data_IF_564752996305
#
_entry.id   IF_564752996305
#
_cell.length_a   1.000
_cell.length_b   1.000
_cell.length_c   1.000
_cell.angle_alpha   90.00
_cell.angle_beta   90.00
_cell.angle_gamma   90.00
#
_symmetry.space_group_name_H-M   'P 1'
#
loop_
_entity.id
_entity.type
_entity.pdbx_description
1 polymer ?
#
# COMPACT_ATOMS: atom_id res chain seq x y z
N UNK A 1 -22.28 -65.31 18.23
CA UNK A 1 -21.43 -65.21 16.87
C UNK A 1 -21.63 -63.95 16.45
N UNK A 2 -21.11 -63.21 15.61
CA UNK A 2 -20.61 -61.77 14.93
C UNK A 2 -21.54 -61.96 13.97
N UNK A 3 -21.95 -61.16 13.33
CA UNK A 3 -21.86 -60.07 12.66
C UNK A 3 -22.62 -58.77 12.45
N UNK A 4 -21.02 -57.29 12.82
CA UNK A 4 -21.64 -56.21 11.55
C UNK A 4 -22.40 -56.04 10.98
N UNK A 5 -22.98 -54.53 11.03
CA UNK A 5 -23.06 -53.72 10.01
C UNK A 5 -23.13 -52.24 10.27
N UNK A 6 -22.32 -52.14 11.03
CA UNK A 6 -22.23 -50.29 10.73
C UNK A 6 -21.16 -50.04 9.54
N UNK A 7 -22.36 -49.44 9.17
CA UNK A 7 -21.63 -48.91 7.11
C UNK A 7 -22.59 -48.03 6.68
N UNK A 8 -22.68 -47.11 6.90
CA UNK A 8 -23.08 -45.54 6.19
C UNK A 8 -22.54 -44.36 7.38
N UNK A 9 -20.96 -44.32 7.54
CA UNK A 9 -20.87 -42.95 7.87
C UNK A 9 -20.45 -42.26 6.49
N UNK A 10 -21.33 -41.28 6.21
CA UNK A 10 -20.74 -40.12 5.05
C UNK A 10 -21.42 -38.96 5.29
N UNK A 11 -20.32 -38.48 6.62
CA UNK A 11 -20.11 -37.23 7.17
C UNK A 11 -19.91 -36.50 5.82
N UNK A 12 -20.75 -35.02 5.94
CA UNK A 12 -20.72 -34.31 4.55
C UNK A 12 -20.35 -33.20 5.47
N UNK A 13 -18.77 -33.55 5.52
CA UNK A 13 -17.68 -31.95 5.32
C UNK A 13 -18.13 -31.47 4.56
N UNK A 14 -18.84 -30.04 4.63
CA UNK A 14 -18.67 -29.58 3.19
C UNK A 14 -17.07 -29.00 3.49
N UNK A 15 -16.17 -29.41 3.18
CA UNK A 15 -14.97 -28.88 2.79
C UNK A 15 -15.65 -27.53 1.90
N UNK A 16 -15.78 -26.60 2.79
CA UNK A 16 -15.52 -24.86 2.45
C UNK A 16 -13.44 -25.08 2.74
N UNK A 17 -13.20 -25.63 1.58
CA UNK A 17 -11.86 -24.87 1.36
C UNK A 17 -11.97 -23.43 0.98
N UNK A 18 -11.50 -22.71 1.98
CA UNK A 18 -11.25 -21.59 1.69
C UNK A 18 -10.62 -21.67 0.94
N UNK A 19 -10.91 -21.27 -0.34
CA UNK A 19 -10.05 -20.28 -1.53
C UNK A 19 -9.64 -19.23 -0.51
N UNK A 20 -8.28 -19.69 0.10
CA UNK A 20 -7.21 -18.31 0.61
C UNK A 20 -6.76 -18.68 -0.90
N UNK A 21 -6.05 -16.83 -1.04
CA UNK A 21 -5.40 -16.44 -2.16
C UNK A 21 -4.10 -16.88 -1.89
N UNK A 22 -3.65 -18.31 -2.24
CA UNK A 22 -2.64 -18.92 -2.23
C UNK A 22 -1.59 -17.84 -2.33
N UNK A 23 -1.16 -17.13 -1.60
CA UNK A 23 0.07 -16.46 -2.07
C UNK A 23 1.67 -17.82 -2.00
N UNK A 24 1.81 -18.28 -3.52
CA UNK A 24 3.14 -18.99 -3.86
C UNK A 24 4.23 -19.18 -2.54
N UNK A 25 4.46 -20.66 -1.85
CA UNK A 25 4.94 -20.30 -0.64
C UNK A 25 6.84 -20.01 -0.97
N UNK A 26 7.43 -19.83 -2.63
CA UNK A 26 8.73 -19.32 -3.20
C UNK A 26 8.19 -17.46 -2.95
N UNK A 27 6.85 -16.47 -2.58
CA UNK A 27 6.95 -15.75 -2.38
C UNK A 27 6.75 -15.22 -0.71
N UNK A 28 6.43 -16.25 -0.21
CA UNK A 28 7.03 -16.14 1.16
C UNK A 28 8.38 -16.36 1.94
N UNK A 29 9.02 -17.22 0.94
CA UNK A 29 10.74 -17.32 1.25
C UNK A 29 10.78 -15.72 0.47
N UNK A 30 10.80 -15.29 -0.49
CA UNK A 30 11.34 -14.07 -0.64
C UNK A 30 11.12 -13.51 0.25
N UNK A 31 9.92 -12.91 0.84
CA UNK A 31 9.36 -12.08 1.98
C UNK A 31 10.76 -11.88 3.23
N UNK A 32 10.55 -13.39 3.65
CA UNK A 32 11.50 -13.84 4.78
C UNK A 32 12.34 -13.61 4.48
N UNK A 33 13.13 -14.11 3.30
CA UNK A 33 14.73 -13.78 3.52
C UNK A 33 15.04 -12.39 2.85
N UNK A 34 13.98 -10.98 2.82
CA UNK A 34 14.57 -9.73 2.37
C UNK A 34 13.88 -9.25 1.31
N UNK A 35 14.19 -10.10 0.18
CA UNK A 35 14.35 -10.07 -1.19
C UNK A 35 13.44 -8.50 -1.99
N UNK A 36 14.04 -8.32 -2.71
CA UNK A 36 13.69 -6.89 -3.45
C UNK A 36 12.39 -6.47 -3.98
N UNK A 37 11.65 -7.80 -4.37
CA UNK A 37 11.11 -8.16 -4.52
C UNK A 37 9.76 -9.51 -4.30
N UNK A 38 8.67 -8.97 -4.21
CA UNK A 38 7.87 -10.18 -4.02
C UNK A 38 6.06 -10.32 -3.83
N UNK A 39 5.20 -10.86 -3.93
CA UNK A 39 3.73 -10.74 -3.68
C UNK A 39 3.26 -11.29 -2.86
N UNK A 40 2.26 -10.75 -2.05
CA UNK A 40 1.67 -10.94 -1.00
C UNK A 40 0.15 -9.86 -0.53
N UNK A 41 -0.35 -10.86 0.17
CA UNK A 41 -2.00 -9.96 0.65
C UNK A 41 -1.26 -8.94 1.42
N UNK A 42 -2.18 -7.62 1.44
CA UNK A 42 -1.03 -6.96 2.06
C UNK A 42 -1.70 -6.74 3.33
N UNK A 43 -2.76 -7.16 4.42
CA UNK A 43 -3.14 -7.43 5.29
C UNK A 43 -2.11 -7.89 6.42
N UNK A 44 -1.36 -8.71 5.67
CA UNK A 44 -0.11 -9.47 6.30
C UNK A 44 0.88 -8.10 7.19
N UNK A 45 1.47 -7.28 6.20
CA UNK A 45 2.40 -6.43 6.90
C UNK A 45 2.02 -4.81 7.07
N UNK A 46 0.09 -4.75 7.02
CA UNK A 46 -0.25 -3.77 7.54
C UNK A 46 -0.29 -3.73 9.00
N UNK A 47 0.38 -2.63 9.61
CA UNK A 47 0.05 -2.38 11.12
C UNK A 47 -0.55 -0.98 11.30
N UNK A 48 -0.95 -0.87 13.00
CA UNK A 48 -1.96 0.15 13.57
C UNK A 48 -0.91 1.26 13.31
N UNK A 49 -1.43 2.24 12.72
CA UNK A 49 -0.80 3.75 12.08
C UNK A 49 -0.91 4.42 13.69
N UNK A 50 -1.63 4.27 14.85
CA UNK A 50 -1.29 4.67 16.00
C UNK A 50 -0.06 4.25 16.67
N UNK A 51 0.29 3.27 16.12
CA UNK A 51 1.89 2.81 17.11
C UNK A 51 3.26 3.05 16.43
N UNK A 52 2.54 4.09 15.38
CA UNK A 52 4.26 4.70 14.84
C UNK A 52 4.00 6.44 14.51
N UNK A 53 5.29 6.86 14.44
CA UNK A 53 4.88 8.36 14.11
C UNK A 53 4.69 8.36 12.64
N UNK A 54 3.67 9.88 13.00
CA UNK A 54 3.53 10.94 11.89
C UNK A 54 4.71 11.30 11.47
N UNK A 55 4.65 11.41 10.22
CA UNK A 55 5.73 12.35 9.45
C UNK A 55 4.83 13.44 8.40
N UNK A 56 5.66 14.66 8.33
CA UNK A 56 5.62 15.15 7.18
C UNK A 56 6.64 15.59 6.24
N UNK A 57 6.12 15.96 5.09
CA UNK A 57 7.53 16.87 4.14
C UNK A 57 8.07 17.95 4.64
N UNK A 58 9.57 18.02 4.82
CA UNK A 58 10.55 19.54 5.71
C UNK A 58 9.50 20.57 4.91
N UNK A 59 9.43 20.56 3.45
CA UNK A 59 8.65 21.60 2.82
C UNK A 59 8.23 21.11 1.88
N UNK A 60 7.45 21.74 0.87
CA UNK A 60 7.25 21.39 -0.72
C UNK A 60 8.10 20.88 -1.41
N UNK A 61 7.65 19.35 -1.47
CA UNK A 61 8.82 18.62 -2.55
C UNK A 61 7.97 18.12 -3.80
N UNK A 62 8.59 18.55 -5.08
CA UNK A 62 8.50 18.05 -6.13
C UNK A 62 8.12 16.42 -6.29
N UNK A 63 7.36 15.69 -6.79
CA UNK A 63 6.65 14.49 -6.92
C UNK A 63 8.42 13.97 -7.74
N UNK A 64 9.04 12.84 -7.36
CA UNK A 64 10.44 11.96 -7.74
C UNK A 64 9.55 12.04 -9.43
N UNK A 65 10.74 11.91 -10.74
CA UNK A 65 10.40 11.68 -12.06
C UNK A 65 10.73 10.20 -11.68
N UNK A 66 10.40 9.01 -12.18
CA UNK A 66 10.66 7.65 -12.78
C UNK A 66 11.72 7.73 -14.15
N UNK A 67 12.84 7.04 -13.76
CA UNK A 67 13.68 7.00 -14.79
C UNK A 67 13.20 5.92 -15.67
N UNK A 68 12.09 5.72 -15.57
CA UNK A 68 11.44 4.38 -16.56
C UNK A 68 10.48 4.77 -17.42
N UNK A 69 10.15 5.91 -17.90
CA UNK A 69 9.60 6.35 -19.35
C UNK A 69 10.07 7.75 -19.67
N UNK A 70 10.93 8.17 -20.28
CA UNK A 70 11.28 9.26 -20.86
C UNK A 70 10.30 10.08 -21.70
N UNK A 71 9.88 9.07 -22.28
CA UNK A 71 8.79 9.45 -23.58
C UNK A 71 7.82 9.97 -23.04
N UNK A 72 6.83 9.76 -21.98
CA UNK A 72 5.94 10.41 -21.33
C UNK A 72 5.87 10.79 -19.65
N UNK A 73 6.63 11.27 -19.29
CA UNK A 73 7.28 10.69 -17.35
C UNK A 73 5.85 10.99 -16.96
N UNK A 74 5.62 9.68 -15.91
CA UNK A 74 4.47 10.49 -15.00
C UNK A 74 4.56 10.64 -13.81
N UNK A 75 4.80 11.83 -14.47
CA UNK A 75 4.62 13.32 -13.27
C UNK A 75 4.13 12.56 -11.75
N UNK A 76 4.70 12.94 -11.07
CA UNK A 76 4.14 12.18 -9.97
C UNK A 76 3.56 13.38 -8.71
N UNK A 77 2.70 13.86 -8.29
CA UNK A 77 2.27 14.83 -8.12
C UNK A 77 3.32 15.33 -6.45
N UNK A 78 3.00 17.11 -6.21
CA UNK A 78 4.16 17.39 -5.63
C UNK A 78 3.85 16.45 -4.16
N UNK A 79 4.43 16.62 -3.14
CA UNK A 79 4.41 15.84 -1.75
C UNK A 79 4.58 17.34 -1.32
N UNK A 80 3.32 17.90 -0.75
CA UNK A 80 2.94 19.03 0.09
C UNK A 80 3.52 19.02 1.42
N UNK A 81 3.91 19.90 2.17
CA UNK A 81 4.45 20.01 3.98
C UNK A 81 2.95 20.04 4.57
N UNK A 82 1.40 20.25 4.22
CA UNK A 82 0.78 20.12 4.88
C UNK A 82 0.54 18.20 4.72
N UNK A 83 0.67 17.75 3.98
CA UNK A 83 -0.01 16.21 4.50
C UNK A 83 0.84 15.62 5.45
N UNK A 84 -0.01 14.34 6.06
CA UNK A 84 0.23 13.86 7.11
C UNK A 84 0.18 12.52 6.73
N UNK A 85 1.56 11.88 6.50
CA UNK A 85 2.08 10.77 6.27
C UNK A 85 2.55 9.70 7.53
N UNK A 86 1.28 8.90 7.81
CA UNK A 86 0.87 7.44 8.44
C UNK A 86 2.01 6.26 8.41
N UNK A 87 2.58 5.44 8.97
CA UNK A 87 3.12 4.15 8.85
C UNK A 87 2.20 3.51 8.61
N UNK A 88 1.79 2.60 7.51
CA UNK A 88 0.70 1.71 7.38
C UNK A 88 1.23 -0.04 6.96
N UNK A 89 2.24 0.20 6.65
CA UNK A 89 3.14 -0.74 6.57
C UNK A 89 4.52 -0.99 7.30
N UNK A 90 4.82 -2.46 7.99
CA UNK A 90 6.35 -2.62 8.35
C UNK A 90 6.52 -3.87 7.78
N UNK A 91 7.70 -4.25 7.85
CA UNK A 91 8.38 -5.13 7.25
C UNK A 91 9.58 -5.54 7.01
N UNK A 92 10.47 -6.43 7.99
CA UNK A 92 11.75 -6.14 7.85
C UNK A 92 12.70 -5.20 7.68
N UNK A 93 12.10 -4.89 8.89
CA UNK A 93 12.88 -3.24 9.14
C UNK A 93 12.90 -2.06 7.65
N UNK A 94 11.72 -2.27 6.79
CA UNK A 94 11.18 -1.59 5.68
C UNK A 94 10.28 -1.07 6.16
N UNK A 95 9.29 -0.01 5.94
CA UNK A 95 8.57 1.23 6.66
C UNK A 95 7.96 1.31 5.57
N UNK A 96 6.37 1.35 4.96
CA UNK A 96 6.11 2.27 4.21
C UNK A 96 4.84 3.18 4.61
N UNK A 97 5.06 4.63 4.38
CA UNK A 97 4.02 5.42 4.95
C UNK A 97 2.73 6.08 3.92
N UNK A 98 1.69 6.15 4.10
CA UNK A 98 0.69 6.85 3.18
C UNK A 98 -0.42 7.91 3.73
N UNK A 99 -0.30 8.41 3.12
CA UNK A 99 -0.91 10.19 3.12
C UNK A 99 -2.34 10.22 2.19
N UNK A 100 -3.74 9.96 2.92
CA UNK A 100 -4.66 10.02 2.62
C UNK A 100 -5.10 11.54 1.46
N UNK A 101 -4.86 12.61 1.41
CA UNK A 101 -4.17 13.73 0.49
C UNK A 101 -3.14 13.94 0.21
N UNK A 102 -2.56 12.82 -0.16
CA UNK A 102 -1.40 12.95 -1.36
C UNK A 102 -1.98 11.78 -2.29
N UNK A 103 -2.95 10.48 -1.84
CA UNK A 103 -3.68 9.43 -3.04
C UNK A 103 -4.91 10.23 -3.65
N UNK A 104 -5.23 11.30 -2.85
CA UNK A 104 -6.26 11.84 -3.29
C UNK A 104 -6.01 13.08 -4.90
N UNK A 105 -4.84 13.18 -4.16
CA UNK A 105 -4.36 14.50 -5.46
C UNK A 105 -3.70 13.33 -6.71
N UNK A 106 -2.94 12.56 -6.16
CA UNK A 106 -2.20 11.25 -7.23
C UNK A 106 -3.76 10.86 -8.21
N UNK A 107 -4.40 10.76 -7.29
CA UNK A 107 -6.25 10.28 -7.98
C UNK A 107 -6.77 11.02 -9.65
N UNK A 108 -6.48 12.49 -9.17
CA UNK A 108 -7.15 13.71 -9.71
C UNK A 108 -5.92 13.78 -10.54
N UNK A 109 -4.70 13.29 -10.78
CA UNK A 109 -3.80 13.89 -11.20
C UNK A 109 -3.64 13.15 -12.63
N UNK A 110 -3.82 11.65 -12.18
CA UNK A 110 -4.02 10.48 -13.28
C UNK A 110 -5.42 11.08 -14.10
N UNK A 111 -6.64 11.05 -13.51
CA UNK A 111 -7.72 11.44 -14.21
C UNK A 111 -7.63 12.41 -15.24
N UNK A 112 -7.26 13.49 -14.95
CA UNK A 112 -6.92 14.71 -15.65
C UNK A 112 -6.01 14.39 -17.06
N UNK A 113 -4.85 13.75 -16.77
CA UNK A 113 -4.00 13.41 -17.66
C UNK A 113 -4.27 12.05 -18.88
N UNK A 114 -5.14 11.08 -17.98
CA UNK A 114 -5.68 10.03 -19.09
C UNK A 114 -7.05 10.09 -19.65
N UNK A 115 -7.38 11.04 -19.26
CA UNK A 115 -9.00 11.06 -19.82
C UNK A 115 -9.19 10.19 -19.78
N UNK A 116 -9.26 8.77 -18.84
CA UNK A 116 -9.41 7.71 -18.37
C UNK A 116 -10.23 7.77 -16.99
N UNK A 117 -10.96 8.65 -16.96
CA UNK A 117 -11.56 8.84 -15.40
C UNK A 117 -12.05 7.86 -14.29
N UNK A 118 -12.61 7.00 -15.03
CA UNK A 118 -13.12 5.95 -14.26
C UNK A 118 -13.15 4.81 -13.80
N UNK A 119 -12.14 4.23 -14.58
CA UNK A 119 -11.60 3.16 -14.44
C UNK A 119 -9.94 3.43 -13.66
N UNK A 120 -9.60 4.26 -13.37
CA UNK A 120 -8.59 4.40 -12.64
C UNK A 120 -8.57 5.63 -11.10
N UNK A 121 -9.68 6.14 -10.99
CA UNK A 121 -9.94 7.39 -10.21
C UNK A 121 -11.89 6.59 -10.18
N UNK A 122 -11.92 6.44 -9.19
CA UNK A 122 -13.65 6.56 -9.27
C UNK A 122 -14.22 7.98 -9.00
N UNK A 123 -14.24 8.95 -9.10
CA UNK A 123 -14.12 10.42 -9.14
C UNK A 123 -15.06 10.38 -8.46
N UNK A 124 -14.79 11.75 -7.35
CA UNK A 124 -15.58 11.96 -6.25
C UNK A 124 -17.03 12.37 -7.18
N UNK A 125 -17.80 12.12 -6.77
CA UNK A 125 -19.17 12.10 -6.63
C UNK A 125 -19.26 13.10 -5.73
N UNK A 126 -19.36 14.52 -5.91
CA UNK A 126 -19.81 15.67 -4.78
C UNK A 126 -20.97 15.21 -4.68
N UNK A 127 -21.47 14.69 -2.96
CA UNK A 127 -22.47 14.00 -2.88
C UNK A 127 -23.38 15.64 -2.56
N UNK A 128 -24.25 15.61 -2.60
CA UNK A 128 -25.29 16.76 -2.37
C UNK A 128 -25.37 17.54 -1.17
N UNK A 129 -24.93 16.48 -0.12
CA UNK A 129 -24.28 17.21 1.37
C UNK A 129 -22.59 17.53 1.69
N UNK A 130 -21.78 18.06 0.52
CA UNK A 130 -20.68 18.22 0.50
C UNK A 130 -18.98 17.25 1.00
N UNK A 131 -19.92 16.08 1.29
CA UNK A 131 -19.25 14.79 1.79
C UNK A 131 -18.50 13.74 0.19
N UNK A 132 -16.78 13.96 0.42
CA UNK A 132 -16.19 13.31 -0.84
C UNK A 132 -16.82 11.42 -0.78
N UNK A 133 -17.22 11.18 -1.67
CA UNK A 133 -18.01 9.33 -1.69
C UNK A 133 -16.92 8.66 -2.74
N UNK A 134 -16.04 8.86 -2.82
CA UNK A 134 -15.30 8.14 -4.01
C UNK A 134 -14.26 7.27 -3.71
N UNK A 135 -14.83 5.78 -4.17
CA UNK A 135 -13.73 4.59 -3.83
C UNK A 135 -11.92 4.85 -4.05
N UNK A 136 -11.63 5.82 -4.58
CA UNK A 136 -10.42 6.30 -4.79
C UNK A 136 -9.60 5.63 -6.11
N UNK A 137 -8.39 5.66 -6.05
CA UNK A 137 -7.64 5.50 -6.84
C UNK A 137 -7.26 3.82 -6.96
N UNK A 138 -7.12 2.94 -8.23
CA UNK A 138 -7.54 1.62 -7.90
C UNK A 138 -6.04 0.74 -6.68
N UNK A 139 -5.07 1.85 -7.10
CA UNK A 139 -3.77 1.37 -5.99
C UNK A 139 -3.79 2.76 -5.27
N UNK A 140 -3.48 2.43 -3.97
CA UNK A 140 -2.91 3.18 -3.51
C UNK A 140 -1.72 3.98 -3.42
N UNK A 141 -1.26 5.08 -3.29
CA UNK A 141 0.29 5.07 -3.33
C UNK A 141 1.03 5.43 -2.01
N UNK A 142 2.08 4.87 -1.66
CA UNK A 142 2.91 4.39 -0.47
C UNK A 142 4.36 4.64 -0.61
N UNK A 143 5.19 5.48 0.39
CA UNK A 143 6.03 5.74 0.04
C UNK A 143 7.15 5.13 0.95
N UNK A 144 8.33 4.26 0.40
CA UNK A 144 9.37 3.62 1.49
C UNK A 144 9.84 4.83 1.93
N UNK A 145 10.20 4.26 3.55
CA UNK A 145 10.98 5.34 4.12
C UNK A 145 12.07 4.72 5.22
N UNK A 146 12.93 5.34 5.83
CA UNK A 146 13.64 4.99 7.16
C UNK A 146 13.11 5.81 8.12
N UNK A 147 13.73 5.65 9.33
CA UNK A 147 12.86 6.40 10.70
C UNK A 147 13.72 7.76 10.65
N UNK A 148 14.62 8.16 10.24
CA UNK A 148 15.44 9.50 9.83
C UNK A 148 14.42 10.36 9.19
N UNK A 149 13.47 10.00 8.42
CA UNK A 149 12.67 10.79 7.54
C UNK A 149 13.26 10.55 5.98
N UNK A 150 14.54 10.02 5.74
CA UNK A 150 14.85 9.62 4.21
C UNK A 150 14.10 8.85 3.53
N UNK A 151 13.36 8.93 2.57
CA UNK A 151 12.58 8.61 1.69
C UNK A 151 13.22 7.61 0.08
N UNK A 152 13.04 6.72 -0.26
CA UNK A 152 13.85 5.55 -1.27
C UNK A 152 12.73 5.10 -2.09
N UNK A 153 11.83 5.12 -2.22
CA UNK A 153 10.84 4.59 -3.59
C UNK A 153 9.08 4.57 -3.10
N UNK A 154 8.21 4.71 -3.79
CA UNK A 154 7.29 4.58 -4.27
C UNK A 154 6.84 3.04 -4.50
N UNK A 155 5.93 2.59 -3.52
CA UNK A 155 5.02 1.54 -3.22
C UNK A 155 3.59 1.48 -3.98
N UNK A 156 2.81 1.03 -4.89
CA UNK A 156 1.49 1.09 -5.41
C UNK A 156 0.63 -0.66 -4.84
N UNK A 157 0.12 -0.16 -3.87
CA UNK A 157 -0.68 -1.06 -3.35
C UNK A 157 -2.40 -1.21 -3.57
N UNK A 158 -2.55 -2.45 -3.68
CA UNK A 158 -3.99 -2.63 -4.46
C UNK A 158 -5.15 -1.73 -3.26
N UNK A 159 -6.40 -0.44 -3.72
CA UNK A 159 -6.95 -0.09 -3.09
C UNK A 159 -7.86 -1.03 -2.75
N UNK A 160 -8.37 -1.86 -1.15
CA UNK A 160 -9.19 -2.76 -0.83
C UNK A 160 -10.35 -1.98 -0.75
N UNK A 161 -10.53 -0.53 -0.73
CA UNK A 161 -11.91 -0.18 -0.86
C UNK A 161 -12.51 -0.31 -2.65
N UNK A 162 -11.84 -0.79 -3.59
CA UNK A 162 -12.30 -1.17 -5.35
C UNK A 162 -12.44 -2.69 -5.22
N UNK A 163 -11.36 -3.27 -4.59
CA UNK A 163 -11.41 -4.82 -4.41
C UNK A 163 -11.84 -5.19 -3.67
N UNK A 164 -12.99 -6.23 -3.93
CA UNK A 164 -14.22 -6.84 -3.14
C UNK A 164 -13.75 -8.23 -3.10
N UNK A 165 -12.88 -9.54 -3.44
CA UNK A 165 -12.68 -10.75 -3.55
C UNK A 165 -11.06 -10.61 -2.70
N UNK A 166 -11.06 -11.46 -1.82
CA UNK A 166 -9.43 -11.68 -1.25
C UNK A 166 -8.69 -11.95 -2.41
N UNK A 167 -9.09 -12.50 -3.09
CA UNK A 167 -7.28 -12.99 -4.16
C UNK A 167 -7.19 -11.88 -4.98
N UNK A 168 -8.20 -10.39 -4.68
CA UNK A 168 -8.14 -9.05 -5.28
C UNK A 168 -7.06 -8.45 -4.59
N UNK A 169 -6.56 -8.60 -3.53
CA UNK A 169 -5.86 -7.85 -2.36
C UNK A 169 -4.55 -8.36 -2.55
N UNK A 170 -4.17 -9.42 -3.54
CA UNK A 170 -2.73 -9.37 -3.69
C UNK A 170 -2.14 -8.31 -4.18
N UNK A 171 -0.78 -7.80 -3.56
CA UNK A 171 -0.21 -6.50 -4.16
C UNK A 171 1.29 -7.16 -4.41
N UNK A 172 1.88 -6.51 -5.42
CA UNK A 172 3.38 -6.71 -5.70
C UNK A 172 3.73 -5.78 -4.92
N UNK A 173 5.15 -6.13 -3.98
CA UNK A 173 5.70 -5.00 -3.27
C UNK A 173 7.19 -5.40 -3.91
N UNK A 174 7.48 -4.31 -4.76
CA UNK A 174 8.98 -3.58 -4.88
C UNK A 174 9.56 -2.62 -4.31
N UNK A 175 10.75 -3.56 -3.50
CA UNK A 175 11.66 -2.74 -2.58
C UNK A 175 12.69 -1.69 -3.72
N UNK A 176 12.30 -1.00 -4.68
CA UNK A 176 13.10 -0.48 -5.91
C UNK A 176 13.03 1.07 -5.07
N UNK A 177 14.85 1.69 -5.21
CA UNK A 177 15.14 2.67 -5.45
C UNK A 177 15.00 3.39 -6.53
N UNK A 178 13.60 3.40 -6.93
CA UNK A 178 13.17 4.28 -8.61
C UNK A 178 13.07 5.58 -8.70
N UNK A 179 13.46 6.44 -8.91
CA UNK A 179 13.24 8.09 -8.60
C UNK A 179 14.46 8.80 -8.36
N UNK A 180 14.40 10.43 -8.56
CA UNK A 180 15.65 10.94 -7.92
C UNK A 180 14.80 11.28 -6.27
N UNK A 181 15.37 10.42 -5.38
CA UNK A 181 15.29 10.88 -3.75
C UNK A 181 16.36 11.75 -3.51
N UNK A 182 17.11 12.63 -4.00
CA UNK A 182 17.87 13.70 -3.93
C UNK A 182 17.31 14.60 -2.74
N UNK A 183 18.57 15.14 -1.90
CA UNK A 183 18.05 16.19 -1.28
C UNK A 183 17.51 15.40 0.35
N UNK A 184 17.80 14.18 0.26
CA UNK A 184 17.05 13.90 1.88
C UNK A 184 18.15 14.91 3.22
N UNK A 185 16.99 14.70 4.26
CA UNK A 185 15.71 13.98 4.35
C UNK A 185 14.60 15.07 3.65
N UNK A 186 13.37 13.77 3.30
CA UNK A 186 11.83 14.88 2.57
C UNK A 186 11.53 14.96 3.86
N UNK A 187 11.16 13.66 4.65
CA UNK A 187 10.48 13.82 6.18
C UNK A 187 10.78 14.09 7.39
N UNK A 188 9.97 15.07 8.21
CA UNK A 188 10.06 15.28 9.45
C UNK A 188 9.13 14.70 10.24
N UNK A 189 9.29 13.95 11.49
CA UNK A 189 8.28 13.51 12.39
C UNK A 189 7.69 14.82 13.20
N UNK A 190 6.44 14.91 12.90
CA UNK A 190 5.26 16.16 13.19
C UNK A 190 4.73 15.52 14.42
N UNK A 191 4.14 14.29 15.03
CA UNK A 191 3.29 13.80 15.62
C UNK A 191 3.83 12.33 16.00
N UNK A 192 3.94 12.01 17.53
CA UNK A 192 4.09 10.75 17.52
C UNK A 192 5.04 10.07 17.80
N UNK A 193 5.98 11.14 18.11
CA UNK A 193 7.05 10.82 17.61
C UNK A 193 8.23 10.33 18.88
N UNK A 194 7.51 10.24 19.64
CA UNK A 194 8.26 8.92 20.75
C UNK A 194 8.03 7.81 20.57
N UNK A 195 7.08 7.88 18.92
CA UNK A 195 6.87 5.84 18.39
C UNK A 195 8.12 5.44 17.48
N UNK A 196 8.98 6.65 17.42
CA UNK A 196 10.07 6.70 16.44
C UNK A 196 11.08 5.18 16.86
N UNK A 197 11.18 4.66 18.07
CA UNK A 197 11.40 3.92 18.91
C UNK A 197 11.12 2.23 17.72
N UNK A 198 9.87 2.12 17.48
CA UNK A 198 9.24 1.46 16.37
C UNK A 198 9.74 1.34 15.29
N UNK A 199 10.52 2.06 14.57
CA UNK A 199 11.22 2.01 13.39
C UNK A 199 12.61 1.62 13.70
N UNK A 200 12.94 0.54 14.25
CA UNK A 200 13.91 -0.23 14.33
C UNK A 200 14.39 -0.57 13.13
N UNK A 201 16.03 -0.36 12.58
CA UNK A 201 16.13 -0.57 11.63
C UNK A 201 16.86 -2.37 11.34
#
# INVERSE_FOLDING_TARGET
MKTTNDTLRISSILILLTMVGCVPQSAYHAYEAGGDSFALHDSYLRVDPLEYPVFSAIKNIKGPTSKFNEARGWYRPDILKEYKWEVSHAFNGKYLIYSEEYNIRYCLFVEEDTKIASEICESQETSFWGGYKGKGARSNVHVYMHANGSAYGFQFIRNPKRWVLKSDKISFFRVADEGDWSGQPWFECVERCEKLVNMVE
#
